data_IF_246901485366
#
_entry.id   IF_246901485366
#
_cell.length_a   1.000
_cell.length_b   1.000
_cell.length_c   1.000
_cell.angle_alpha   90.00
_cell.angle_beta   90.00
_cell.angle_gamma   90.00
#
_symmetry.space_group_name_H-M   'P 1'
#
loop_
_entity.id
_entity.type
_entity.pdbx_description
1 polymer ?
#
# COMPACT_ATOMS: atom_id res chain seq x y z
N UNK A 1 8.45 4.76 19.26
CA UNK A 1 7.57 3.67 18.84
C UNK A 1 6.29 4.62 18.20
N UNK A 2 5.73 5.87 19.07
CA UNK A 2 5.18 6.74 18.34
C UNK A 2 5.07 7.34 16.87
N UNK A 3 6.51 7.96 16.66
CA UNK A 3 7.48 8.57 15.36
C UNK A 3 6.85 7.54 14.48
N UNK A 4 7.28 6.12 14.37
CA UNK A 4 7.32 4.61 13.77
C UNK A 4 5.58 4.39 13.34
N UNK A 5 4.30 4.44 14.22
CA UNK A 5 3.00 4.55 13.82
C UNK A 5 2.53 5.38 13.56
N UNK A 6 3.17 6.94 13.07
CA UNK A 6 2.95 8.11 12.82
C UNK A 6 3.41 7.86 10.98
N UNK A 7 4.57 7.43 10.84
CA UNK A 7 5.02 7.30 9.79
C UNK A 7 4.46 6.13 8.66
N UNK A 8 3.91 4.73 9.41
CA UNK A 8 3.62 3.87 9.23
C UNK A 8 1.97 4.15 8.24
N UNK A 9 1.18 5.27 9.46
CA UNK A 9 0.00 5.76 9.20
C UNK A 9 0.09 6.90 7.90
N UNK A 10 1.03 7.25 7.98
CA UNK A 10 0.96 8.25 7.11
C UNK A 10 1.35 7.69 5.63
N UNK A 11 2.27 6.61 5.23
CA UNK A 11 2.58 5.72 4.07
C UNK A 11 1.25 4.59 4.06
N UNK A 12 0.57 4.74 4.91
CA UNK A 12 -0.82 3.85 4.68
C UNK A 12 -1.81 4.68 3.93
N UNK A 13 -1.93 6.18 4.57
CA UNK A 13 -2.42 7.07 4.15
C UNK A 13 -2.46 7.49 2.68
N UNK A 14 -1.29 7.38 2.12
CA UNK A 14 -0.93 7.78 0.91
C UNK A 14 -0.54 6.47 0.14
N UNK A 15 -0.63 4.98 0.35
CA UNK A 15 -0.89 3.99 -0.34
C UNK A 15 -2.68 4.13 -0.45
N UNK A 16 -3.48 4.07 0.31
CA UNK A 16 -4.58 4.62 -0.02
C UNK A 16 -5.48 5.03 -1.38
N UNK A 17 -4.77 6.46 -0.87
CA UNK A 17 -4.90 7.21 -2.32
C UNK A 17 -5.04 6.64 -3.36
N UNK A 18 -3.32 6.46 -3.55
CA UNK A 18 -2.85 5.65 -4.94
C UNK A 18 -3.71 4.49 -5.60
N UNK A 19 -3.93 3.88 -4.17
CA UNK A 19 -4.89 2.85 -4.62
C UNK A 19 -6.32 3.16 -5.36
N UNK A 20 -7.07 4.09 -4.57
CA UNK A 20 -8.13 4.63 -4.89
C UNK A 20 -8.30 5.40 -6.61
N UNK A 21 -7.06 5.82 -6.71
CA UNK A 21 -6.26 6.66 -7.87
C UNK A 21 -6.26 5.97 -8.90
N UNK A 22 -5.74 4.26 -8.67
CA UNK A 22 -5.90 3.45 -9.90
C UNK A 22 -6.59 2.84 -9.46
N UNK A 23 -8.15 2.73 -8.91
CA UNK A 23 -8.89 1.96 -9.56
C UNK A 23 -10.02 2.79 -9.94
N UNK A 24 -9.81 3.53 -10.09
CA UNK A 24 -10.37 5.09 -10.64
C UNK A 24 -10.04 4.56 -12.00
N UNK A 25 -8.67 4.95 -12.83
CA UNK A 25 -8.37 4.59 -13.76
C UNK A 25 -8.79 3.24 -14.61
N UNK A 26 -8.45 2.46 -13.19
CA UNK A 26 -8.87 0.82 -14.01
C UNK A 26 -10.35 0.74 -14.46
N UNK A 27 -11.26 1.70 -13.51
CA UNK A 27 -12.89 1.41 -13.85
C UNK A 27 -12.96 2.20 -15.34
N UNK A 28 -12.07 3.53 -15.34
CA UNK A 28 -12.48 4.40 -16.99
C UNK A 28 -11.70 3.64 -17.95
N UNK A 29 -11.22 3.09 -17.65
CA UNK A 29 -10.48 2.03 -18.63
C UNK A 29 -11.32 0.87 -19.09
N UNK A 30 -11.56 0.49 -18.24
CA UNK A 30 -12.99 -1.11 -18.36
C UNK A 30 -13.87 -0.15 -19.15
N UNK A 31 -14.43 1.29 -18.60
CA UNK A 31 -15.79 1.52 -19.24
C UNK A 31 -15.67 2.13 -20.63
N UNK A 32 -14.21 2.72 -21.27
CA UNK A 32 -13.44 2.66 -22.30
C UNK A 32 -13.86 1.76 -23.36
N UNK A 33 -14.23 0.48 -22.93
CA UNK A 33 -13.79 -0.80 -24.02
C UNK A 33 -12.35 -0.75 -25.10
N UNK A 34 -11.63 -0.18 -24.30
CA UNK A 34 -10.20 0.19 -25.20
C UNK A 34 -8.94 -0.91 -24.28
N UNK A 35 -8.44 -2.13 -25.05
CA UNK A 35 -7.54 -3.23 -24.50
C UNK A 35 -6.14 -2.66 -24.41
N UNK A 36 -5.91 -0.96 -25.27
CA UNK A 36 -4.95 -0.82 -24.83
C UNK A 36 -4.88 0.38 -23.73
N UNK A 37 -6.09 1.21 -23.86
CA UNK A 37 -6.12 1.78 -22.56
C UNK A 37 -5.53 0.81 -21.01
N UNK A 38 -6.79 -0.32 -21.01
CA UNK A 38 -6.76 -1.41 -20.04
C UNK A 38 -5.00 -1.88 -19.70
N UNK A 39 -4.18 -2.30 -20.69
CA UNK A 39 -3.07 -2.01 -20.83
C UNK A 39 -2.14 -1.22 -19.93
N UNK A 40 -2.45 0.09 -20.52
CA UNK A 40 -1.30 1.11 -19.91
C UNK A 40 -1.99 1.80 -18.52
N UNK A 41 -3.01 1.60 -17.98
CA UNK A 41 -3.58 1.23 -16.94
C UNK A 41 -3.33 0.29 -15.98
N UNK A 42 -2.89 -0.99 -16.23
CA UNK A 42 -2.78 -1.97 -15.37
C UNK A 42 -0.51 -1.54 -15.30
N UNK A 43 -0.43 -1.32 -16.60
CA UNK A 43 1.54 -1.39 -15.83
C UNK A 43 1.28 0.15 -15.15
N UNK A 44 0.44 0.81 -15.57
CA UNK A 44 0.85 2.34 -14.07
C UNK A 44 0.43 1.60 -13.16
N UNK A 45 -0.19 0.56 -12.62
CA UNK A 45 -0.84 0.47 -11.30
C UNK A 45 0.22 -0.87 -11.14
N UNK A 46 1.15 -1.30 -11.94
CA UNK A 46 1.97 -2.84 -10.67
C UNK A 46 3.32 -1.90 -10.18
N UNK A 47 3.61 -0.92 -10.72
CA UNK A 47 4.88 0.24 -10.07
C UNK A 47 4.46 0.54 -8.63
N UNK A 48 3.46 1.47 -8.71
CA UNK A 48 2.89 1.71 -7.09
C UNK A 48 2.66 0.60 -6.46
N UNK A 49 1.47 -0.53 -6.81
CA UNK A 49 1.27 -1.60 -6.04
C UNK A 49 2.39 -2.31 -5.71
N UNK A 50 3.57 -2.87 -6.19
CA UNK A 50 4.81 -3.39 -5.82
C UNK A 50 5.49 -2.39 -4.17
N UNK A 51 5.80 -1.06 -5.16
CA UNK A 51 6.29 -0.07 -3.94
C UNK A 51 5.56 -0.31 -2.37
N UNK A 52 4.00 -0.16 -2.35
CA UNK A 52 3.04 -0.59 -1.54
C UNK A 52 2.82 -1.62 -0.95
N UNK A 53 3.35 -2.91 -1.51
CA UNK A 53 3.70 -4.55 -1.01
C UNK A 53 4.46 -4.17 -0.01
N UNK A 54 6.30 -3.95 -0.89
CA UNK A 54 7.25 -3.24 0.32
C UNK A 54 7.31 -2.80 1.47
N UNK A 55 6.69 -1.19 1.37
CA UNK A 55 6.09 -0.96 2.40
C UNK A 55 5.23 -1.52 3.46
N UNK A 56 4.37 -2.20 2.95
CA UNK A 56 3.37 -3.10 4.09
C UNK A 56 4.06 -4.04 4.66
N UNK A 57 5.38 -5.03 3.90
CA UNK A 57 6.42 -5.62 4.43
C UNK A 57 7.11 -4.86 5.85
N UNK A 58 7.45 -3.65 5.42
CA UNK A 58 8.18 -2.84 6.57
C UNK A 58 7.47 -3.10 7.97
N UNK A 59 5.92 -2.30 7.47
CA UNK A 59 5.23 -1.95 8.21
C UNK A 59 4.85 -3.48 9.24
N UNK A 60 4.44 -4.25 8.83
CA UNK A 60 3.86 -5.48 9.39
C UNK A 60 5.16 -6.06 9.86
N UNK A 61 6.69 -6.56 9.88
CA UNK A 61 7.38 -6.76 10.28
C UNK A 61 8.07 -5.77 11.37
N UNK A 62 7.84 -4.39 11.72
CA UNK A 62 7.98 -3.49 12.30
C UNK A 62 6.97 -3.67 13.63
N UNK A 63 5.35 -4.38 13.22
CA UNK A 63 4.44 -3.91 13.93
C UNK A 63 4.75 -5.49 14.95
N UNK A 64 5.39 -7.17 13.81
CA UNK A 64 5.53 -8.22 14.75
C UNK A 64 6.94 -7.74 16.04
N UNK A 65 7.80 -7.20 15.40
CA UNK A 65 8.66 -6.82 16.45
C UNK A 65 8.19 -6.46 17.81
N UNK A 66 7.33 -5.30 17.12
CA UNK A 66 6.97 -4.39 18.53
C UNK A 66 6.11 -5.77 19.22
N UNK A 67 5.13 -6.38 19.04
CA UNK A 67 4.68 -7.45 19.74
C UNK A 67 5.62 -8.64 20.11
N UNK A 68 6.43 -8.61 19.98
CA UNK A 68 7.38 -9.38 20.25
C UNK A 68 7.96 -9.21 21.29
N UNK A 69 8.42 -7.62 21.65
CA UNK A 69 9.02 -6.84 22.32
C UNK A 69 7.72 -6.59 23.80
N UNK A 70 6.80 -6.26 23.44
CA UNK A 70 5.22 -5.81 23.95
C UNK A 70 5.50 -7.27 25.11
N UNK A 71 5.54 -8.42 24.71
CA UNK A 71 5.34 -10.11 25.38
C UNK A 71 6.58 -10.08 26.36
N UNK A 72 7.67 -9.54 26.02
CA UNK A 72 8.83 -9.69 26.85
C UNK A 72 8.61 -8.60 28.11
N UNK A 73 8.15 -7.46 28.03
CA UNK A 73 8.03 -6.46 29.35
C UNK A 73 6.49 -7.52 30.71
N UNK A 74 6.26 -8.14 29.83
CA UNK A 74 4.57 -8.73 31.05
C UNK A 74 4.86 -9.88 31.71
N UNK A 75 6.27 -10.23 31.66
CA UNK A 75 7.02 -11.24 32.41
C UNK A 75 7.66 -11.26 33.75
#
# INVERSE_FOLDING_TARGET
MDDMMKQCREHCSMATKQMDEMMKKMTDASASNDPAKMRAALDDAQKPLTEMKGQMEQCMSMMDMMQKMGGMMKK
#
